data_IF_884583959504
#
_entry.id   IF_884583959504
#
_cell.length_a   1.000
_cell.length_b   1.000
_cell.length_c   1.000
_cell.angle_alpha   90.00
_cell.angle_beta   90.00
_cell.angle_gamma   90.00
#
_symmetry.space_group_name_H-M   'P 1'
#
loop_
_entity.id
_entity.type
_entity.pdbx_description
1 polymer ?
#
# COMPACT_ATOMS: atom_id res chain seq x y z
N UNK A 1 -1.91 16.32 -12.81
CA UNK A 1 -0.38 16.88 -12.97
C UNK A 1 -0.17 18.43 -13.35
N UNK A 2 -0.88 18.84 -14.73
CA UNK A 2 -0.20 19.88 -15.34
C UNK A 2 -1.07 21.01 -14.45
N UNK A 3 -2.42 21.31 -13.83
CA UNK A 3 -2.39 22.32 -13.06
C UNK A 3 -1.60 23.01 -12.17
N UNK A 4 -0.84 22.07 -11.20
CA UNK A 4 0.27 22.16 -10.36
C UNK A 4 1.73 22.89 -11.15
N UNK A 5 2.04 22.63 -11.93
CA UNK A 5 2.97 23.14 -12.59
C UNK A 5 3.03 24.11 -13.42
N UNK A 6 1.57 24.61 -13.67
CA UNK A 6 1.34 26.20 -14.88
C UNK A 6 1.13 27.21 -12.90
N UNK A 7 0.18 26.50 -11.82
CA UNK A 7 0.38 27.75 -10.68
C UNK A 7 1.89 27.82 -10.30
N UNK A 8 2.52 26.47 -10.30
CA UNK A 8 4.13 26.82 -9.53
C UNK A 8 4.80 27.82 -10.48
N UNK A 9 4.86 28.02 -11.73
CA UNK A 9 5.43 28.46 -12.80
C UNK A 9 4.67 29.90 -12.78
N UNK A 10 3.59 30.26 -12.44
CA UNK A 10 2.86 31.85 -11.85
C UNK A 10 3.47 32.01 -10.83
N UNK A 11 3.88 31.30 -9.49
CA UNK A 11 4.04 31.60 -8.34
C UNK A 11 5.57 32.20 -8.65
N UNK A 12 6.57 31.97 -9.65
CA UNK A 12 7.84 31.93 -9.82
C UNK A 12 7.61 32.98 -10.51
N UNK A 13 7.08 33.40 -11.71
CA UNK A 13 7.11 34.41 -12.29
C UNK A 13 6.72 35.38 -11.52
N UNK A 14 5.44 35.71 -11.03
CA UNK A 14 5.23 36.67 -10.25
C UNK A 14 6.41 37.09 -8.71
N UNK A 15 6.84 36.38 -8.33
CA UNK A 15 8.20 36.54 -7.49
C UNK A 15 9.10 37.45 -7.93
N UNK A 16 9.38 36.95 -9.61
CA UNK A 16 10.75 38.05 -10.34
C UNK A 16 9.75 39.41 -10.36
N UNK A 17 8.51 39.45 -10.96
CA UNK A 17 8.15 40.82 -11.29
C UNK A 17 8.04 41.46 -9.87
N UNK A 18 7.48 41.06 -8.85
CA UNK A 18 7.45 41.75 -7.52
C UNK A 18 9.03 42.32 -6.83
N UNK A 19 10.08 41.03 -7.37
CA UNK A 19 11.35 41.68 -7.16
C UNK A 19 11.84 42.71 -7.82
N UNK A 20 11.90 42.72 -8.99
CA UNK A 20 12.37 44.21 -9.91
C UNK A 20 11.45 45.06 -9.89
N UNK A 21 9.59 44.70 -9.21
CA UNK A 21 9.23 46.34 -9.02
C UNK A 21 9.86 47.13 -7.56
N UNK A 22 9.81 45.89 -6.44
CA UNK A 22 10.90 46.45 -5.32
C UNK A 22 11.72 46.92 -5.65
N UNK A 23 13.12 46.54 -6.72
CA UNK A 23 14.38 47.27 -6.84
C UNK A 23 14.01 48.51 -7.75
N UNK A 24 13.07 49.08 -8.46
CA UNK A 24 12.57 49.79 -9.40
C UNK A 24 12.19 50.86 -8.23
N UNK A 25 11.39 50.64 -7.20
CA UNK A 25 10.99 51.44 -6.28
C UNK A 25 12.10 52.04 -5.11
N UNK A 26 12.72 50.99 -5.13
CA UNK A 26 14.08 51.62 -4.06
C UNK A 26 15.16 52.18 -4.96
N UNK A 27 15.51 52.02 -5.69
CA UNK A 27 15.90 52.58 -6.85
C UNK A 27 15.46 54.49 -7.15
N UNK A 28 14.13 54.72 -6.90
CA UNK A 28 13.41 55.98 -7.08
C UNK A 28 13.18 56.57 -5.99
N UNK A 29 12.82 55.76 -4.90
CA UNK A 29 13.19 56.33 -3.85
C UNK A 29 14.98 57.12 -3.11
N UNK A 30 15.51 56.23 -3.09
CA UNK A 30 16.87 56.92 -2.95
C UNK A 30 17.30 57.69 -3.91
N UNK A 31 17.32 57.81 -5.07
CA UNK A 31 18.05 58.51 -6.30
C UNK A 31 17.03 59.76 -6.53
N UNK A 32 15.44 59.81 -6.72
CA UNK A 32 14.85 60.85 -7.31
C UNK A 32 14.32 61.46 -6.66
N UNK A 33 13.73 60.89 -5.40
CA UNK A 33 12.82 61.24 -4.36
C UNK A 33 14.31 62.02 -3.03
N UNK A 34 14.95 61.15 -2.78
CA UNK A 34 16.08 61.83 -1.97
C UNK A 34 15.56 61.49 -0.44
N UNK A 35 14.89 59.90 -0.37
CA UNK A 35 14.22 59.48 0.85
C UNK A 35 15.74 59.18 2.07
N UNK A 36 15.42 59.51 3.21
CA UNK A 36 16.13 59.32 3.90
C UNK A 36 16.30 57.85 4.47
N UNK A 37 17.20 57.49 4.82
CA UNK A 37 17.28 56.07 5.26
C UNK A 37 16.66 55.28 6.14
N UNK A 38 15.97 56.18 7.04
CA UNK A 38 14.74 55.73 8.01
C UNK A 38 13.97 55.08 7.35
N UNK A 39 13.05 56.15 6.23
CA UNK A 39 12.35 55.93 5.24
C UNK A 39 12.62 54.36 4.94
N UNK A 40 13.34 53.94 4.09
CA UNK A 40 13.72 53.31 3.35
C UNK A 40 13.76 51.45 4.21
N UNK A 41 14.43 51.96 5.18
CA UNK A 41 14.66 50.64 6.25
C UNK A 41 12.92 50.43 6.62
N UNK A 42 12.33 51.08 6.94
CA UNK A 42 10.99 51.43 7.24
C UNK A 42 9.55 49.99 5.93
N UNK A 43 9.95 51.37 4.94
CA UNK A 43 9.30 49.84 3.86
C UNK A 43 9.86 48.57 3.56
N UNK A 44 11.56 48.69 3.74
CA UNK A 44 11.86 47.10 3.89
C UNK A 44 11.46 46.11 4.96
N UNK A 45 11.34 46.87 5.84
CA UNK A 45 10.44 46.28 7.15
C UNK A 45 9.05 45.81 6.85
N UNK A 46 8.85 46.67 5.94
CA UNK A 46 6.95 46.18 5.33
C UNK A 46 7.05 45.06 4.80
N UNK A 47 7.91 45.07 3.73
CA UNK A 47 8.04 44.42 2.48
C UNK A 47 8.81 43.02 3.36
N UNK A 48 9.54 42.61 4.05
CA UNK A 48 9.70 41.93 4.88
C UNK A 48 8.88 41.31 5.73
N UNK A 49 8.09 41.87 6.23
CA UNK A 49 6.51 41.58 7.49
C UNK A 49 6.06 40.72 6.25
N UNK A 50 5.25 41.23 5.08
CA UNK A 50 4.88 40.61 4.11
C UNK A 50 5.10 39.38 3.19
N UNK A 51 6.54 39.34 2.95
CA UNK A 51 7.21 38.41 2.33
C UNK A 51 7.04 37.28 3.58
N UNK A 52 7.38 37.68 4.94
CA UNK A 52 7.09 36.65 6.17
C UNK A 52 6.32 35.67 6.33
N UNK A 53 4.91 36.36 5.61
CA UNK A 53 3.53 35.82 5.81
C UNK A 53 3.28 34.87 4.57
N UNK A 54 3.99 35.52 3.31
CA UNK A 54 3.82 34.68 1.88
C UNK A 54 4.45 33.29 1.84
N UNK A 55 5.48 33.77 2.95
CA UNK A 55 6.41 32.22 2.74
C UNK A 55 6.12 31.53 3.46
N UNK A 56 5.16 31.82 5.05
CA UNK A 56 4.71 30.74 5.99
C UNK A 56 3.20 30.28 5.17
N UNK A 57 2.34 31.14 4.21
CA UNK A 57 1.43 30.72 3.11
C UNK A 57 1.96 29.26 2.13
N UNK A 58 2.75 29.82 1.72
CA UNK A 58 3.65 29.09 0.45
C UNK A 58 4.40 27.14 1.22
N UNK A 59 4.42 27.44 2.34
CA UNK A 59 5.01 26.57 3.34
C UNK A 59 3.92 25.33 3.46
N UNK A 60 2.95 25.88 4.26
CA UNK A 60 1.90 25.68 4.34
C UNK A 60 1.40 24.41 3.18
N UNK A 61 1.45 25.30 1.79
CA UNK A 61 0.81 24.91 0.91
C UNK A 61 1.28 23.49 0.13
N UNK A 62 2.90 23.73 0.27
CA UNK A 62 3.66 22.76 0.04
C UNK A 62 4.05 21.39 0.69
N UNK A 63 3.75 21.81 2.42
CA UNK A 63 3.37 20.41 3.18
C UNK A 63 2.81 19.80 2.59
N UNK A 64 0.90 20.44 2.65
CA UNK A 64 0.38 19.42 2.53
C UNK A 64 -0.04 18.83 1.08
N UNK A 65 0.86 19.66 0.54
CA UNK A 65 0.76 18.84 -1.20
C UNK A 65 2.06 17.10 -0.38
N UNK A 66 3.39 17.55 -0.32
CA UNK A 66 3.93 16.63 0.30
C UNK A 66 3.25 15.66 1.32
N UNK A 67 2.48 15.75 2.55
CA UNK A 67 1.76 14.78 3.20
C UNK A 67 0.81 13.96 2.58
N UNK A 68 0.24 14.57 1.80
CA UNK A 68 -0.81 14.00 0.94
C UNK A 68 -0.11 13.00 0.03
N UNK A 69 1.08 13.31 -0.47
CA UNK A 69 1.54 11.98 -1.46
C UNK A 69 2.87 11.26 -0.89
N UNK A 70 3.24 12.05 0.33
CA UNK A 70 3.49 10.87 1.17
C UNK A 70 2.83 9.56 1.99
N UNK A 71 2.19 9.90 2.43
CA UNK A 71 0.86 9.09 2.99
C UNK A 71 0.47 8.34 1.97
N UNK A 72 -0.21 8.63 0.39
CA UNK A 72 -0.35 7.48 -0.55
C UNK A 72 0.81 6.37 -0.97
N UNK A 73 2.26 7.41 -0.69
CA UNK A 73 3.14 6.28 -0.74
C UNK A 73 3.31 5.49 0.58
N UNK A 74 3.22 5.80 1.18
CA UNK A 74 3.06 5.00 2.22
C UNK A 74 1.74 3.52 1.85
N UNK A 75 1.03 3.55 2.24
CA UNK A 75 -0.25 2.77 1.79
C UNK A 75 0.39 2.07 0.45
N UNK A 76 0.74 2.61 -0.84
CA UNK A 76 1.51 1.64 -1.72
C UNK A 76 2.32 0.93 -1.12
N UNK A 77 2.88 1.11 -0.38
CA UNK A 77 4.14 0.29 0.01
C UNK A 77 3.59 -0.45 0.74
N UNK A 78 3.29 -0.67 1.85
CA UNK A 78 2.48 -1.85 2.25
C UNK A 78 1.38 -2.17 2.18
N UNK A 79 0.87 -2.30 0.57
CA UNK A 79 0.16 -2.97 -0.39
C UNK A 79 1.34 -3.80 -1.10
N UNK A 80 2.20 -3.23 -0.94
CA UNK A 80 3.36 -3.94 -1.90
C UNK A 80 3.98 -5.18 -1.16
N UNK A 81 4.01 -5.01 -0.14
CA UNK A 81 5.15 -5.97 1.00
C UNK A 81 3.85 -6.85 0.96
N UNK A 82 1.87 -6.49 1.45
CA UNK A 82 1.61 -6.92 1.51
C UNK A 82 0.95 -8.44 0.33
N UNK A 83 1.27 -7.58 -0.87
CA UNK A 83 1.14 -8.43 -1.78
C UNK A 83 2.02 -9.44 -2.29
N UNK A 84 3.37 -9.33 -2.03
CA UNK A 84 4.30 -10.45 -2.01
C UNK A 84 4.24 -11.45 -0.97
N UNK A 85 4.07 -11.12 -0.01
CA UNK A 85 3.21 -12.22 1.28
C UNK A 85 2.48 -12.95 0.63
N UNK A 86 1.30 -12.55 0.32
CA UNK A 86 -0.23 -13.02 -0.19
C UNK A 86 0.21 -13.62 -1.29
N UNK A 87 0.89 -13.54 -2.21
CA UNK A 87 1.91 -13.97 -3.46
C UNK A 87 2.81 -15.53 -2.94
N UNK A 88 3.56 -15.35 -1.89
CA UNK A 88 4.43 -16.48 -1.52
C UNK A 88 3.15 -17.49 -0.73
N UNK A 89 1.98 -17.66 -0.08
CA UNK A 89 1.10 -18.64 0.07
C UNK A 89 0.31 -18.56 -0.92
N UNK A 90 0.23 -17.82 -2.03
CA UNK A 90 -0.08 -18.18 -3.08
C UNK A 90 0.16 -19.50 -4.10
N UNK A 91 2.00 -19.63 -4.23
CA UNK A 91 2.42 -20.30 -4.65
C UNK A 91 2.30 -21.71 -3.97
N UNK A 92 2.35 -22.09 -2.44
CA UNK A 92 1.90 -22.87 -1.65
C UNK A 92 0.44 -23.69 -1.99
N UNK A 93 -0.43 -22.65 -2.19
CA UNK A 93 -1.69 -23.17 -2.57
C UNK A 93 -2.04 -23.82 -3.86
N UNK A 94 -1.15 -23.47 -4.49
CA UNK A 94 -0.90 -23.66 -6.08
C UNK A 94 -0.13 -25.16 -6.24
N UNK A 95 1.07 -25.02 -5.17
CA UNK A 95 1.78 -26.54 -5.34
C UNK A 95 0.81 -27.59 -4.82
N UNK A 96 0.28 -27.33 -4.05
CA UNK A 96 -1.20 -28.14 -3.18
C UNK A 96 -2.13 -28.41 -3.92
N UNK A 97 -2.66 -27.90 -4.60
CA UNK A 97 -3.65 -27.53 -5.63
C UNK A 97 -3.11 -29.20 -7.05
N UNK A 98 -1.46 -29.16 -7.52
CA UNK A 98 -1.78 -29.74 -7.81
C UNK A 98 -1.16 -31.26 -7.87
N UNK A 99 -0.45 -31.19 -6.61
CA UNK A 99 -0.41 -32.61 -5.66
C UNK A 99 -1.75 -33.16 -5.91
N UNK A 100 -2.90 -32.55 -4.75
CA UNK A 100 -4.23 -32.73 -5.02
C UNK A 100 -5.07 -33.06 -6.22
N UNK A 101 -4.65 -33.33 -7.70
CA UNK A 101 -5.06 -33.25 -8.81
C UNK A 101 -4.69 -35.07 -8.92
N UNK A 102 -3.17 -34.84 -8.75
CA UNK A 102 -2.38 -36.05 -9.22
C UNK A 102 -3.29 -37.31 -8.35
N UNK A 103 -4.27 -37.29 -7.28
CA UNK A 103 -4.74 -38.01 -6.30
C UNK A 103 -6.22 -38.82 -6.88
N UNK A 104 -6.11 -38.01 -8.35
CA UNK A 104 -7.72 -38.88 -8.50
C UNK A 104 -7.21 -39.89 -9.31
N UNK A 105 -6.17 -40.46 -10.05
CA UNK A 105 -5.86 -41.54 -10.58
C UNK A 105 -5.14 -42.59 -10.22
N UNK A 106 -4.54 -42.30 -8.33
CA UNK A 106 -3.73 -43.24 -7.84
C UNK A 106 -4.55 -43.93 -7.17
N UNK A 107 -3.47 -45.63 -6.64
CA UNK A 107 -3.29 -46.88 -6.30
C UNK A 107 -3.98 -46.41 -4.66
N UNK A 108 -5.17 -46.75 -4.07
CA UNK A 108 -4.93 -46.47 -2.73
C UNK A 108 -3.73 -46.92 -2.06
N UNK A 109 -3.21 -47.77 -2.44
CA UNK A 109 -2.19 -48.34 -1.62
C UNK A 109 -0.82 -47.31 -1.46
N UNK A 110 -0.72 -45.77 -2.02
CA UNK A 110 -0.02 -44.80 -2.20
C UNK A 110 -0.51 -43.76 -1.44
N UNK A 111 -2.15 -43.64 -1.09
CA UNK A 111 -2.39 -42.63 0.02
C UNK A 111 -1.17 -42.58 1.37
N UNK A 112 -1.16 -43.47 1.67
CA UNK A 112 -0.57 -43.10 3.24
C UNK A 112 1.01 -42.06 2.28
N UNK A 113 1.35 -41.95 1.67
CA UNK A 113 2.76 -41.11 1.33
C UNK A 113 2.39 -40.13 0.52
N UNK A 114 1.17 -40.17 0.29
CA UNK A 114 0.56 -38.75 0.00
C UNK A 114 0.19 -38.04 1.02
N UNK A 115 -0.43 -38.78 2.09
CA UNK A 115 -0.98 -37.54 3.38
C UNK A 115 0.05 -37.17 4.04
N UNK A 116 1.38 -37.92 3.98
CA UNK A 116 2.55 -37.58 4.82
C UNK A 116 2.77 -35.82 3.98
N UNK A 117 2.61 -36.09 2.46
CA UNK A 117 3.25 -34.85 1.58
C UNK A 117 2.55 -33.15 1.75
N UNK A 118 0.67 -33.98 1.86
CA UNK A 118 -0.52 -33.00 1.81
C UNK A 118 -0.19 -32.45 3.51
N UNK A 119 0.09 -32.89 4.24
CA UNK A 119 0.15 -32.25 5.50
C UNK A 119 1.43 -31.71 5.66
N UNK A 120 2.67 -32.11 5.49
CA UNK A 120 3.34 -31.03 5.52
C UNK A 120 3.24 -29.66 4.51
N UNK A 121 2.48 -29.99 3.58
CA UNK A 121 2.46 -28.51 3.05
C UNK A 121 1.54 -27.77 3.17
N UNK A 122 0.50 -28.09 4.27
CA UNK A 122 -0.72 -27.67 5.34
C UNK A 122 0.32 -26.83 6.53
N UNK A 123 0.98 -27.67 6.55
CA UNK A 123 1.91 -26.99 7.65
C UNK A 123 2.62 -25.68 7.26
N UNK A 124 3.59 -25.66 6.17
CA UNK A 124 4.28 -25.02 5.36
C UNK A 124 3.22 -23.76 5.40
N UNK A 125 1.76 -24.09 4.82
CA UNK A 125 1.09 -22.92 4.70
C UNK A 125 0.49 -22.33 5.73
N UNK A 126 0.51 -23.12 6.81
CA UNK A 126 0.16 -22.59 8.24
C UNK A 126 1.10 -21.51 8.98
N UNK A 127 2.40 -21.99 8.63
CA UNK A 127 3.76 -21.63 9.01
C UNK A 127 4.06 -20.03 8.33
N UNK A 128 3.59 -19.95 7.47
CA UNK A 128 3.43 -18.83 6.14
C UNK A 128 2.79 -17.85 6.78
N UNK A 129 1.30 -18.15 7.00
CA UNK A 129 -0.13 -17.45 7.35
C UNK A 129 0.51 -17.14 8.29
N UNK A 130 1.05 -17.37 9.55
CA UNK A 130 0.85 -16.82 10.66
C UNK A 130 2.09 -15.61 10.84
N UNK A 131 2.87 -16.31 10.22
CA UNK A 131 4.35 -15.59 10.10
C UNK A 131 3.91 -14.02 9.14
N UNK A 132 3.02 -14.21 8.44
CA UNK A 132 2.43 -13.00 7.98
C UNK A 132 1.32 -12.25 8.39
N UNK A 133 0.56 -12.69 9.22
CA UNK A 133 -0.22 -11.87 10.07
C UNK A 133 0.33 -10.99 10.95
N UNK A 134 1.00 -10.93 11.76
CA UNK A 134 1.88 -10.11 12.50
C UNK A 134 2.60 -8.85 11.50
N UNK A 135 2.55 -8.86 11.02
CA UNK A 135 2.66 -7.05 9.93
C UNK A 135 2.22 -6.77 8.87
N UNK A 136 1.16 -7.84 8.72
CA UNK A 136 -0.37 -7.52 8.01
C UNK A 136 -1.17 -6.35 9.13
N UNK A 137 -0.84 -6.87 10.11
CA UNK A 137 -2.02 -6.47 10.75
C UNK A 137 -2.24 -4.64 11.43
N UNK A 138 -0.84 -4.76 10.81
CA UNK A 138 -1.09 -2.62 10.46
C UNK A 138 -1.23 -2.37 9.32
N UNK A 139 -1.21 -2.83 8.22
CA UNK A 139 -1.73 -3.21 7.34
C UNK A 139 -3.16 -3.28 7.00
N UNK A 140 -3.68 -3.85 7.56
CA UNK A 140 -5.37 -4.82 7.90
C UNK A 140 -5.95 -3.67 8.77
N UNK A 141 -5.45 -3.01 9.77
CA UNK A 141 -6.11 -1.81 10.55
C UNK A 141 -5.97 -0.64 9.64
N UNK A 142 -4.84 -0.38 9.08
CA UNK A 142 -4.91 0.84 7.97
C UNK A 142 -6.28 1.01 7.03
N UNK A 143 -7.09 -0.46 6.52
CA UNK A 143 -7.46 -0.75 5.85
C UNK A 143 -8.73 -0.94 6.17
N UNK A 144 -9.05 -0.71 7.52
CA UNK A 144 -10.15 -0.93 8.06
C UNK A 144 -11.74 -0.60 7.33
N UNK A 145 -12.91 -1.32 7.28
CA UNK A 145 -13.73 -1.19 6.38
C UNK A 145 -13.63 -0.73 4.84
N UNK A 146 -12.66 -1.06 4.54
CA UNK A 146 -12.56 -1.66 3.48
C UNK A 146 -13.03 -3.12 2.78
N UNK A 147 -13.34 -2.99 1.42
CA UNK A 147 -13.33 -3.94 0.53
C UNK A 147 -12.03 -5.12 0.81
N UNK A 148 -10.86 -4.29 0.51
CA UNK A 148 -9.55 -5.97 0.62
C UNK A 148 -9.40 -6.16 2.44
N UNK A 149 -9.97 -5.41 3.28
CA UNK A 149 -10.36 -5.74 4.54
C UNK A 149 -10.72 -7.13 4.44
N UNK A 150 -12.10 -6.62 4.23
CA UNK A 150 -13.26 -7.89 4.22
C UNK A 150 -12.36 -9.25 3.24
N UNK A 151 -12.26 -8.70 2.09
CA UNK A 151 -11.14 -9.91 1.32
C UNK A 151 -10.34 -10.67 2.06
N UNK A 152 -9.61 -10.29 2.87
CA UNK A 152 -8.44 -10.67 3.77
C UNK A 152 -8.92 -11.53 4.63
N UNK A 153 -9.93 -10.79 5.58
CA UNK A 153 -10.63 -11.36 6.53
C UNK A 153 -10.87 -12.87 6.12
N UNK A 154 -11.62 -12.88 5.19
CA UNK A 154 -12.82 -14.22 4.77
C UNK A 154 -11.38 -14.96 4.23
N UNK A 155 -10.31 -14.54 3.40
CA UNK A 155 -9.53 -16.03 2.80
C UNK A 155 -8.49 -16.40 4.68
N UNK A 156 -8.39 -15.51 5.42
CA UNK A 156 -7.64 -16.25 6.49
C UNK A 156 -8.66 -16.73 7.16
N UNK A 157 -10.04 -16.45 7.44
CA UNK A 157 -10.90 -17.31 7.84
C UNK A 157 -11.54 -18.62 6.81
N UNK A 158 -11.16 -18.85 6.05
CA UNK A 158 -11.25 -19.78 5.12
C UNK A 158 -9.75 -20.66 4.89
N UNK A 159 -8.69 -20.08 5.45
CA UNK A 159 -7.68 -20.73 5.74
C UNK A 159 -7.64 -21.68 6.77
N UNK A 160 -8.52 -20.96 7.89
CA UNK A 160 -8.77 -21.61 8.91
C UNK A 160 -9.21 -22.88 8.98
N UNK A 161 -9.73 -23.13 7.89
CA UNK A 161 -10.83 -24.42 7.88
C UNK A 161 -9.76 -25.81 7.43
N UNK A 162 -8.63 -25.74 7.19
CA UNK A 162 -7.62 -26.99 7.30
C UNK A 162 -7.64 -27.38 8.58
N UNK A 163 -7.63 -26.54 9.72
CA UNK A 163 -7.74 -26.93 11.12
C UNK A 163 -8.76 -28.28 11.22
N UNK A 164 -9.91 -28.52 10.85
CA UNK A 164 -11.15 -29.07 10.59
C UNK A 164 -11.38 -30.37 9.54
N UNK A 165 -10.12 -30.84 8.89
CA UNK A 165 -9.99 -31.68 8.35
C UNK A 165 -9.73 -32.97 9.02
N UNK A 166 -10.00 -33.99 8.54
CA UNK A 166 -10.54 -34.79 9.69
C UNK A 166 -8.94 -35.81 8.74
N UNK A 167 -8.13 -35.91 9.54
CA UNK A 167 -6.63 -36.58 9.13
C UNK A 167 -6.47 -37.83 9.51
N UNK A 168 -7.37 -38.19 10.77
CA UNK A 168 -7.52 -39.79 11.11
C UNK A 168 -8.15 -40.54 9.73
N UNK A 169 -8.72 -40.11 9.26
CA UNK A 169 -9.63 -40.56 7.56
C UNK A 169 -8.67 -40.39 6.40
N UNK A 170 -7.84 -39.88 6.31
CA UNK A 170 -6.76 -39.70 4.88
C UNK A 170 -6.52 -41.04 4.29
N UNK A 171 -5.88 -41.96 5.51
CA UNK A 171 -5.00 -43.20 4.60
C UNK A 171 -5.92 -43.83 3.99
N UNK A 172 -8.07 -43.95 4.34
CA UNK A 172 -8.25 -44.66 3.99
C UNK A 172 -9.55 -44.30 2.71
N UNK A 173 -9.95 -43.03 2.95
CA UNK A 173 -10.87 -42.11 2.28
C UNK A 173 -10.13 -41.52 1.46
N UNK A 174 -10.94 -41.51 0.32
CA UNK A 174 -10.30 -40.42 -0.89
C UNK A 174 -11.50 -39.17 -1.02
N UNK A 175 -12.91 -39.31 -0.33
CA UNK A 175 -13.97 -38.37 0.17
C UNK A 175 -13.00 -37.21 0.76
N UNK A 176 -11.60 -37.39 1.39
CA UNK A 176 -11.04 -36.58 2.82
C UNK A 176 -10.27 -35.64 1.77
N UNK A 177 -9.77 -36.34 0.46
CA UNK A 177 -8.60 -35.16 -0.47
C UNK A 177 -9.79 -34.70 -1.70
N UNK A 178 -10.67 -35.18 -1.82
CA UNK A 178 -12.24 -34.27 -2.36
C UNK A 178 -12.36 -33.18 -1.79
N UNK A 179 -12.10 -32.89 -0.26
CA UNK A 179 -12.69 -31.98 0.52
C UNK A 179 -11.73 -31.43 0.86
N UNK A 180 -10.26 -32.04 0.55
CA UNK A 180 -9.26 -31.05 0.62
C UNK A 180 -8.69 -29.91 -0.49
N UNK A 181 -9.46 -30.76 -1.93
CA UNK A 181 -8.91 -30.17 -2.79
C UNK A 181 -10.17 -29.30 -3.14
N UNK A 182 -11.63 -29.05 -2.72
CA UNK A 182 -12.42 -27.93 -2.48
C UNK A 182 -12.02 -27.00 -1.72
N UNK A 183 -11.46 -27.23 -0.77
CA UNK A 183 -11.17 -25.93 0.35
C UNK A 183 -9.70 -25.38 -0.83
N UNK A 184 -8.19 -26.16 -1.28
CA UNK A 184 -7.61 -25.56 -2.05
C UNK A 184 -7.97 -24.74 -2.93
N UNK A 185 -8.71 -25.15 -3.60
CA UNK A 185 -9.26 -24.44 -5.23
C UNK A 185 -10.10 -22.95 -4.40
N UNK A 186 -11.05 -22.90 -3.20
CA UNK A 186 -11.55 -21.60 -2.81
C UNK A 186 -10.54 -20.84 -2.51
N UNK A 187 -9.83 -21.46 -1.76
CA UNK A 187 -8.35 -20.78 -1.25
C UNK A 187 -7.77 -20.17 -2.18
N UNK A 188 -7.76 -20.57 -3.01
CA UNK A 188 -6.82 -20.37 -4.38
C UNK A 188 -8.09 -18.91 -4.87
N UNK A 189 -9.03 -18.92 -5.47
CA UNK A 189 -9.67 -17.93 -6.07
C UNK A 189 -10.26 -16.48 -4.66
N UNK A 190 -10.02 -17.33 -3.42
CA UNK A 190 -9.69 -15.79 -2.23
C UNK A 190 -8.74 -15.28 -2.75
N UNK A 191 -7.70 -15.82 -2.37
CA UNK A 191 -6.28 -15.32 -2.90
C UNK A 191 -6.02 -14.42 -3.83
N UNK A 192 -6.48 -15.22 -5.23
CA UNK A 192 -6.63 -13.89 -6.18
C UNK A 192 -7.53 -12.55 -6.04
N UNK A 193 -8.81 -12.52 -5.49
CA UNK A 193 -9.66 -11.63 -5.31
C UNK A 193 -8.30 -11.07 -4.35
N UNK A 194 -8.59 -10.95 -3.09
CA UNK A 194 -7.42 -10.21 -2.45
C UNK A 194 -5.73 -9.88 -3.54
N UNK A 195 -5.67 -10.47 -4.58
CA UNK A 195 -4.34 -10.04 -4.96
C UNK A 195 -4.51 -9.20 -6.12
N UNK A 196 -5.89 -8.81 -6.35
CA UNK A 196 -6.48 -8.08 -7.62
C UNK A 196 -6.76 -6.75 -6.63
N UNK A 197 -7.36 -7.34 -5.81
CA UNK A 197 -8.12 -5.88 -4.99
C UNK A 197 -6.47 -5.34 -4.39
N UNK A 198 -5.66 -5.82 -3.75
CA UNK A 198 -4.09 -5.10 -3.43
C UNK A 198 -3.82 -4.16 -4.56
N UNK A 199 -3.65 -4.50 -5.52
CA UNK A 199 -3.20 -4.15 -6.85
C UNK A 199 -3.75 -2.59 -6.99
N UNK A 200 -4.99 -2.60 -6.82
CA UNK A 200 -5.47 -0.55 -6.64
C UNK A 200 -5.03 -0.02 -5.91
N UNK A 201 -4.93 -1.05 -4.59
CA UNK A 201 -4.05 0.00 -3.81
C UNK A 201 -2.42 0.45 -3.96
N UNK A 202 -1.43 -0.51 -4.79
CA UNK A 202 0.06 -0.08 -4.81
C UNK A 202 -0.51 0.87 -6.75
N UNK A 203 -1.47 0.77 -7.39
CA UNK A 203 -1.29 1.89 -8.68
C UNK A 203 -2.10 2.88 -8.75
N UNK A 204 -3.08 3.42 -7.33
CA UNK A 204 -3.78 4.39 -6.85
C UNK A 204 -2.40 5.55 -6.96
#
# INVERSE_FOLDING_TARGET
MKRRSEFFLKVILWTVVSYTISLLIYWTMKNIIGFNTDSISAFGSILGAIATFFAALIAIYIFNGWKNQHNKSVIANEAKLSFNKIHLERNKIHEMKFMLLEIQDLNPRELPVFKGQILKKIEELELIHNSNNQPTDEFINLIEDSKLHDLICKYSDHLGTFLNIKVSEMDHNIEVYAEITDIVIKAENYNQEVLQELKTYIFA
#
